data_IF_227364667863
#
_entry.id   IF_227364667863
#
_cell.length_a   1.000
_cell.length_b   1.000
_cell.length_c   1.000
_cell.angle_alpha   90.00
_cell.angle_beta   90.00
_cell.angle_gamma   90.00
#
_symmetry.space_group_name_H-M   'P 1'
#
loop_
_entity.id
_entity.type
_entity.pdbx_description
1 polymer ?
#
# COMPACT_ATOMS: atom_id res chain seq x y z
N UNK A 1 -13.88 -8.67 4.52
CA UNK A 1 -14.58 -7.42 4.58
C UNK A 1 -13.19 -6.71 5.90
N UNK A 2 -12.44 -5.92 5.03
CA UNK A 2 -11.32 -4.79 5.39
C UNK A 2 -12.03 -3.36 5.74
N UNK A 3 -12.10 -2.87 6.26
CA UNK A 3 -11.98 -0.77 6.39
C UNK A 3 -11.07 -0.34 5.54
N UNK A 4 -11.20 0.84 5.60
CA UNK A 4 -10.46 1.64 4.68
C UNK A 4 -8.78 2.06 6.25
N UNK A 5 -9.54 2.39 7.37
CA UNK A 5 -8.93 2.63 8.09
C UNK A 5 -8.00 1.46 8.14
N UNK A 6 -8.68 0.30 8.53
CA UNK A 6 -7.56 -1.10 8.76
C UNK A 6 -6.72 -1.14 7.44
N UNK A 7 -6.84 -1.31 6.33
CA UNK A 7 -6.11 -0.74 5.24
C UNK A 7 -4.73 0.05 5.34
N UNK A 8 -5.28 1.56 5.64
CA UNK A 8 -4.68 2.18 6.15
C UNK A 8 -3.31 1.93 7.53
N UNK A 9 -3.86 1.37 8.66
CA UNK A 9 -2.90 0.49 9.55
C UNK A 9 -2.00 -0.27 9.16
N UNK A 10 -2.32 -1.17 7.55
CA UNK A 10 -1.69 -2.34 7.67
C UNK A 10 -0.58 -2.20 6.85
N UNK A 11 -1.00 -1.01 5.95
CA UNK A 11 0.08 -0.44 4.61
C UNK A 11 0.69 0.58 5.27
N UNK A 12 0.53 1.19 6.51
CA UNK A 12 1.83 1.77 7.14
C UNK A 12 2.76 1.12 7.92
N UNK A 13 2.60 0.12 8.56
CA UNK A 13 3.15 -1.10 9.12
C UNK A 13 4.22 -1.74 7.93
N UNK A 14 3.71 -2.11 6.97
CA UNK A 14 4.23 -2.37 5.66
C UNK A 14 5.23 -1.48 4.99
N UNK A 15 5.13 -0.42 4.98
CA UNK A 15 5.87 1.00 4.59
C UNK A 15 7.01 1.28 5.86
N UNK A 16 6.91 0.93 7.66
CA UNK A 16 7.61 1.07 8.33
C UNK A 16 8.48 -0.23 8.32
N UNK A 17 8.26 -1.06 7.79
CA UNK A 17 8.79 -2.88 7.73
C UNK A 17 8.17 -3.56 9.08
N UNK A 18 6.97 -3.20 9.78
CA UNK A 18 7.23 -3.41 11.32
C UNK A 18 5.91 -4.73 11.03
N UNK A 19 5.53 -5.07 9.98
CA UNK A 19 5.04 -6.52 10.12
C UNK A 19 5.57 -7.66 10.49
N UNK A 20 4.73 -8.38 11.34
CA UNK A 20 5.15 -9.96 11.99
C UNK A 20 5.77 -10.98 10.75
N UNK A 21 6.04 -10.52 9.80
CA UNK A 21 7.04 -11.13 8.75
C UNK A 21 8.68 -10.41 8.43
N UNK A 22 9.43 -11.76 7.79
CA UNK A 22 10.83 -10.91 7.25
C UNK A 22 10.52 -9.85 6.77
N UNK A 23 11.46 -9.31 7.20
CA UNK A 23 12.01 -7.83 6.49
C UNK A 23 12.43 -8.30 4.68
N UNK A 24 12.95 -9.15 4.38
CA UNK A 24 13.10 -9.59 3.06
C UNK A 24 11.62 -9.82 2.28
N UNK A 25 10.82 -10.42 2.92
CA UNK A 25 9.48 -10.42 1.78
C UNK A 25 8.49 -8.86 1.99
N UNK A 26 9.06 -8.27 3.32
CA UNK A 26 8.49 -6.92 3.38
C UNK A 26 8.95 -5.94 2.21
N UNK A 27 10.10 -6.15 2.09
CA UNK A 27 11.44 -5.38 1.00
C UNK A 27 10.38 -5.65 -0.66
N UNK A 28 10.49 -7.00 -0.83
CA UNK A 28 9.97 -7.58 -2.45
C UNK A 28 8.74 -6.95 -2.42
N UNK A 29 7.30 -6.78 -1.55
CA UNK A 29 6.30 -6.46 -1.90
C UNK A 29 6.58 -4.83 -1.88
N UNK A 30 7.25 -3.85 -1.26
CA UNK A 30 7.50 -2.52 -1.10
C UNK A 30 8.03 -2.44 -2.91
N UNK A 31 8.96 -3.02 -2.92
CA UNK A 31 9.51 -2.67 -4.60
C UNK A 31 8.30 -3.12 -5.88
N UNK A 32 7.52 -4.08 -5.13
CA UNK A 32 6.43 -4.49 -6.35
C UNK A 32 5.36 -3.21 -6.16
N UNK A 33 5.02 -2.87 -5.09
CA UNK A 33 4.32 -1.78 -4.89
C UNK A 33 4.63 0.33 -5.51
N UNK A 34 6.07 -0.29 -5.80
CA UNK A 34 6.28 1.15 -6.70
C UNK A 34 5.61 1.37 -7.57
N UNK A 35 4.92 2.37 -7.44
CA UNK A 35 4.23 2.77 -8.73
C UNK A 35 4.60 3.88 -9.82
N UNK A 36 4.99 5.19 -8.87
CA UNK A 36 5.85 6.43 -9.74
C UNK A 36 6.37 7.16 -8.76
N UNK A 37 7.70 8.38 -9.45
CA UNK A 37 8.09 8.89 -8.62
C UNK A 37 8.21 10.54 -9.31
N UNK A 38 7.65 11.26 -8.16
CA UNK A 38 7.12 12.92 -8.83
C UNK A 38 8.24 13.58 -8.33
N UNK A 39 9.10 14.21 -8.78
CA UNK A 39 10.00 14.80 -7.93
C UNK A 39 10.75 13.43 -7.19
N UNK A 40 10.86 14.68 -5.85
CA UNK A 40 11.31 14.00 -4.60
C UNK A 40 10.09 12.78 -3.94
N UNK A 41 8.68 12.89 -4.12
CA UNK A 41 8.16 11.58 -3.73
C UNK A 41 7.93 10.59 -5.07
N UNK A 42 8.11 9.66 -4.08
CA UNK A 42 7.70 8.09 -4.55
C UNK A 42 6.40 7.92 -4.25
N UNK A 43 5.17 7.09 -4.74
CA UNK A 43 3.76 6.45 -4.85
C UNK A 43 4.41 5.18 -4.81
N UNK A 44 4.46 4.42 -3.26
CA UNK A 44 3.38 2.85 -3.29
C UNK A 44 2.28 2.59 -3.17
N UNK A 45 1.66 1.71 -4.02
CA UNK A 45 0.41 1.45 -4.52
C UNK A 45 -0.50 0.41 -4.52
N UNK A 46 -1.17 0.07 -4.67
CA UNK A 46 -2.12 -1.35 -4.98
C UNK A 46 -3.29 -1.22 -5.07
N UNK A 47 -4.11 -1.04 -6.66
CA UNK A 47 -5.43 -0.43 -6.79
C UNK A 47 -6.55 -2.10 -7.01
N UNK A 48 -7.70 -2.22 -6.05
CA UNK A 48 -8.66 -3.16 -6.18
C UNK A 48 -9.91 -2.58 -6.79
N UNK A 49 -10.75 -3.45 -7.11
CA UNK A 49 -12.35 -3.12 -7.52
C UNK A 49 -13.37 -4.67 -7.07
N UNK A 50 -13.95 -4.25 -6.51
CA UNK A 50 -14.89 -5.00 -5.78
C UNK A 50 -16.32 -4.99 -6.86
N UNK A 51 -16.06 -5.67 -7.91
CA UNK A 51 -16.85 -5.74 -9.07
C UNK A 51 -18.20 -6.78 -8.33
N UNK A 52 -17.86 -7.98 -8.05
CA UNK A 52 -19.36 -8.60 -7.49
C UNK A 52 -20.13 -7.70 -5.87
N UNK A 53 -19.60 -6.89 -5.57
CA UNK A 53 -20.23 -6.04 -4.47
C UNK A 53 -21.52 -5.10 -4.66
N UNK A 54 -22.47 -4.44 -4.15
CA UNK A 54 -22.89 -3.69 -4.03
C UNK A 54 -23.25 -2.52 -3.07
N UNK A 55 -22.49 -1.62 -3.39
CA UNK A 55 -22.63 -0.81 -4.19
C UNK A 55 -20.70 -1.42 -4.33
N UNK A 56 -20.46 -1.31 -5.91
CA UNK A 56 -19.16 -1.52 -6.36
C UNK A 56 -17.95 -0.54 -5.39
N UNK A 57 -17.41 -0.88 -5.23
CA UNK A 57 -16.27 -0.10 -4.86
C UNK A 57 -14.62 -0.59 -5.57
N UNK A 58 -13.92 0.94 -5.49
CA UNK A 58 -12.99 1.16 -5.72
C UNK A 58 -11.51 1.32 -4.79
N UNK A 59 -10.03 0.77 -5.11
CA UNK A 59 -9.69 1.36 -3.84
C UNK A 59 -8.58 1.37 -4.47
N UNK A 60 -7.92 2.65 -4.16
CA UNK A 60 -6.06 2.65 -4.21
C UNK A 60 -5.41 2.96 -3.07
N UNK A 61 -4.77 1.81 -2.49
CA UNK A 61 -4.56 2.29 -1.13
C UNK A 61 -2.70 2.18 -0.96
N UNK A 62 -1.90 2.59 -0.23
CA UNK A 62 -0.59 2.39 -0.27
C UNK A 62 -0.01 3.77 0.78
N UNK A 63 1.30 4.45 0.63
CA UNK A 63 1.97 5.56 1.05
C UNK A 63 2.66 5.90 0.03
N UNK A 64 3.11 7.26 0.84
CA UNK A 64 4.26 7.99 0.03
C UNK A 64 5.47 8.47 0.49
N UNK A 65 6.47 7.80 0.21
CA UNK A 65 7.68 8.22 0.10
C UNK A 65 8.51 9.68 0.19
N UNK A 66 8.76 10.61 0.50
CA UNK A 66 9.90 11.96 0.62
C UNK A 66 10.98 11.54 0.75
N UNK A 67 11.86 11.83 -0.31
CA UNK A 67 13.46 11.50 -0.38
C UNK A 67 13.66 12.60 0.58
N UNK A 68 14.19 12.25 1.82
CA UNK A 68 14.85 13.05 2.61
C UNK A 68 16.18 14.09 1.92
#
# INVERSE_FOLDING_TARGET
>A
KISAVEEVHFVAALAQRKLPLSIRAQEIVRDILKYETIGDHTIYAKTGWCRACQPQIGWWVGWVERGG
#
